data_IF_547353711361
#
_entry.id   IF_547353711361
#
_cell.length_a   1.000
_cell.length_b   1.000
_cell.length_c   1.000
_cell.angle_alpha   90.00
_cell.angle_beta   90.00
_cell.angle_gamma   90.00
#
_symmetry.space_group_name_H-M   'P 1'
#
loop_
_entity.id
_entity.type
_entity.pdbx_description
1 polymer ?
#
# COMPACT_ATOMS: atom_id res chain seq x y z
N UNK A 1 -1.17 43.43 -38.86
CA UNK A 1 -1.20 43.93 -38.14
C UNK A 1 -3.02 43.94 -37.61
N UNK A 2 -3.16 42.90 -37.19
CA UNK A 2 -4.85 41.91 -36.78
C UNK A 2 -5.25 42.64 -35.97
N UNK A 3 -6.12 43.36 -35.27
CA UNK A 3 -6.93 43.70 -34.38
C UNK A 3 -7.71 43.13 -34.19
N UNK A 4 -7.54 42.50 -33.11
CA UNK A 4 -8.53 41.19 -32.52
C UNK A 4 -9.89 42.09 -32.36
N UNK A 5 -10.93 42.53 -32.23
CA UNK A 5 -11.93 43.10 -31.85
C UNK A 5 -12.18 42.37 -30.48
N UNK A 6 -12.05 42.91 -29.22
CA UNK A 6 -12.74 42.50 -27.96
C UNK A 6 -14.38 42.20 -27.89
N UNK A 7 -14.63 41.51 -27.57
CA UNK A 7 -16.48 41.51 -27.26
C UNK A 7 -16.16 42.78 -25.71
N UNK A 8 -17.18 43.36 -26.32
CA UNK A 8 -17.57 44.63 -25.83
C UNK A 8 -18.34 43.72 -24.47
N UNK A 9 -17.82 42.72 -23.92
CA UNK A 9 -19.08 42.02 -22.21
C UNK A 9 -19.32 43.29 -21.31
N UNK A 10 -20.38 44.04 -21.39
CA UNK A 10 -20.28 44.93 -20.10
C UNK A 10 -20.07 44.24 -18.60
N UNK A 11 -19.63 44.74 -18.07
CA UNK A 11 -18.80 44.56 -16.84
C UNK A 11 -20.04 44.96 -16.04
N UNK A 12 -21.27 43.32 -15.33
CA UNK A 12 -22.11 44.08 -15.03
C UNK A 12 -21.64 43.18 -13.22
N UNK A 13 -21.75 44.79 -12.79
CA UNK A 13 -21.50 44.82 -11.13
C UNK A 13 -22.93 44.78 -10.23
N UNK A 14 -23.86 44.74 -10.61
CA UNK A 14 -24.71 44.01 -9.60
C UNK A 14 -25.40 42.37 -10.22
N UNK A 15 -25.70 42.12 -8.97
CA UNK A 15 -26.41 40.82 -9.32
C UNK A 15 -27.85 41.15 -10.20
N UNK A 16 -28.30 41.90 -9.62
CA UNK A 16 -29.90 41.69 -9.83
C UNK A 16 -29.92 42.04 -11.48
N UNK A 17 -28.56 42.73 -12.04
CA UNK A 17 -28.91 43.10 -13.91
C UNK A 17 -27.95 41.72 -14.67
N UNK A 18 -28.07 40.75 -14.02
CA UNK A 18 -27.79 39.05 -14.60
C UNK A 18 -28.76 38.47 -14.86
N UNK A 19 -29.09 38.42 -16.28
CA UNK A 19 -29.52 37.37 -16.91
C UNK A 19 -29.35 35.99 -16.69
N UNK A 20 -30.77 35.29 -15.41
CA UNK A 20 -30.36 34.15 -15.41
C UNK A 20 -30.97 32.94 -16.33
N UNK A 21 -31.14 33.53 -17.78
CA UNK A 21 -31.34 32.90 -18.98
C UNK A 21 -30.50 33.08 -19.40
N UNK A 22 -29.16 33.81 -19.22
CA UNK A 22 -28.10 33.42 -20.20
C UNK A 22 -27.54 31.79 -20.23
N UNK A 23 -26.67 31.44 -21.22
CA UNK A 23 -25.59 30.26 -21.27
C UNK A 23 -26.83 29.18 -21.79
N UNK A 24 -26.15 28.18 -21.85
CA UNK A 24 -26.62 26.77 -22.09
C UNK A 24 -27.43 25.59 -20.95
N UNK A 25 -28.34 25.12 -21.18
CA UNK A 25 -28.95 24.56 -20.33
C UNK A 25 -27.87 23.91 -19.04
N UNK A 26 -26.74 23.61 -19.19
CA UNK A 26 -25.92 22.83 -17.87
C UNK A 26 -25.26 23.93 -17.17
N UNK A 27 -25.30 25.26 -17.76
CA UNK A 27 -24.85 26.56 -17.26
C UNK A 27 -25.55 27.14 -16.19
N UNK A 28 -27.47 27.27 -16.79
CA UNK A 28 -28.08 27.82 -15.99
C UNK A 28 -28.80 26.31 -14.49
N UNK A 29 -28.68 25.42 -15.05
CA UNK A 29 -28.46 24.49 -13.94
C UNK A 29 -27.93 24.53 -12.94
N UNK A 30 -26.73 24.88 -13.11
CA UNK A 30 -25.41 25.06 -12.44
C UNK A 30 -25.71 26.47 -11.43
N UNK A 31 -25.73 27.48 -12.08
CA UNK A 31 -25.42 28.67 -11.67
C UNK A 31 -26.82 29.39 -10.87
N UNK A 32 -27.73 28.84 -11.77
CA UNK A 32 -29.31 29.23 -10.62
C UNK A 32 -29.45 28.21 -9.56
N UNK A 33 -29.29 27.18 -9.74
CA UNK A 33 -28.69 26.43 -8.35
C UNK A 33 -27.61 26.18 -7.57
N UNK A 34 -26.61 27.33 -7.50
CA UNK A 34 -25.85 27.56 -6.96
C UNK A 34 -25.36 27.00 -5.54
N UNK A 35 -26.33 26.80 -4.48
CA UNK A 35 -26.50 26.29 -3.16
C UNK A 35 -26.29 25.23 -3.25
N UNK A 36 -27.26 24.50 -4.08
CA UNK A 36 -27.47 22.89 -4.07
C UNK A 36 -26.43 22.51 -4.59
N UNK A 37 -25.65 23.23 -5.42
CA UNK A 37 -24.21 22.26 -6.20
C UNK A 37 -23.12 22.54 -5.70
N UNK A 38 -22.93 23.80 -4.73
CA UNK A 38 -21.93 23.45 -3.40
C UNK A 38 -22.44 22.52 -2.47
N UNK A 39 -23.62 22.76 -2.23
CA UNK A 39 -23.57 21.26 -1.13
C UNK A 39 -23.50 20.26 -1.33
N UNK A 40 -23.80 19.22 -2.82
CA UNK A 40 -23.56 18.52 -3.37
C UNK A 40 -21.78 18.43 -3.52
N UNK A 41 -20.80 19.42 -3.68
CA UNK A 41 -19.75 19.04 -3.84
C UNK A 41 -19.29 19.37 -2.29
N UNK A 42 -19.96 19.82 -1.53
CA UNK A 42 -18.75 19.86 -0.16
C UNK A 42 -19.31 18.25 0.31
N UNK A 43 -20.45 17.65 0.15
CA UNK A 43 -20.87 16.61 0.68
C UNK A 43 -20.10 15.44 0.16
N UNK A 44 -20.35 15.24 -1.00
CA UNK A 44 -18.74 14.16 -1.60
C UNK A 44 -17.55 14.47 -1.39
N UNK A 45 -17.19 15.78 -1.04
CA UNK A 45 -15.71 15.49 -1.11
C UNK A 45 -15.47 15.47 0.43
N UNK A 46 -16.70 15.78 1.61
CA UNK A 46 -16.56 14.42 3.36
C UNK A 46 -16.50 13.90 2.81
N UNK A 47 -17.59 12.39 2.32
CA UNK A 47 -17.88 11.37 1.76
C UNK A 47 -16.18 10.64 1.23
N UNK A 48 -15.74 10.95 0.33
CA UNK A 48 -14.27 11.10 -0.39
C UNK A 48 -13.00 11.10 0.57
N UNK A 49 -13.18 12.58 1.11
CA UNK A 49 -12.11 12.42 2.78
C UNK A 49 -12.28 11.37 3.80
N UNK A 50 -13.88 11.04 3.97
CA UNK A 50 -13.68 9.96 4.99
C UNK A 50 -13.33 9.00 4.48
N UNK A 51 -13.62 8.16 3.09
CA UNK A 51 -13.21 6.97 2.39
C UNK A 51 -11.63 7.21 2.31
N UNK A 52 -11.00 8.27 2.29
CA UNK A 52 -9.60 8.36 1.86
C UNK A 52 -9.05 8.04 3.08
N UNK A 53 -9.25 8.56 4.33
CA UNK A 53 -9.01 7.59 5.76
C UNK A 53 -9.02 5.99 5.76
N UNK A 54 -9.61 5.85 5.49
CA UNK A 54 -9.84 4.13 5.61
C UNK A 54 -9.01 3.16 4.55
N UNK A 55 -8.36 4.15 3.88
CA UNK A 55 -6.84 3.53 2.84
C UNK A 55 -5.78 2.73 3.56
N UNK A 56 -6.20 1.77 3.48
CA UNK A 56 -4.63 1.05 4.59
C UNK A 56 -3.38 0.67 3.34
N UNK A 57 -2.48 0.99 3.15
CA UNK A 57 -1.15 0.73 2.51
C UNK A 57 -1.09 -0.74 3.19
N UNK A 58 -1.29 -1.45 1.23
CA UNK A 58 -1.04 -2.58 1.09
C UNK A 58 0.24 -2.82 0.10
N UNK A 59 1.27 -2.39 0.79
CA UNK A 59 2.66 -2.54 0.61
C UNK A 59 2.83 -4.38 0.39
N UNK A 60 2.39 -4.88 0.00
CA UNK A 60 3.04 -7.00 -0.51
C UNK A 60 3.57 -6.50 -1.32
N UNK A 61 5.07 -7.13 -1.71
CA UNK A 61 5.86 -7.33 -2.81
C UNK A 61 5.41 -8.16 -3.64
N UNK A 62 3.66 -8.81 -3.00
CA UNK A 62 3.35 -9.37 -4.61
C UNK A 62 2.53 -8.36 -5.14
N UNK A 63 1.62 -7.54 -4.73
CA UNK A 63 0.87 -6.76 -5.51
C UNK A 63 1.78 -6.00 -6.43
N UNK A 64 3.04 -5.46 -5.81
CA UNK A 64 4.05 -4.24 -6.61
C UNK A 64 4.68 -5.45 -7.72
N UNK A 65 4.22 -6.61 -8.37
CA UNK A 65 5.09 -7.03 -9.07
C UNK A 65 3.70 -7.08 -10.54
N UNK A 66 4.35 -7.07 -11.61
CA UNK A 66 3.59 -7.00 -12.93
C UNK A 66 3.19 -8.11 -13.71
N UNK A 67 1.40 -8.04 -13.04
CA UNK A 67 0.82 -9.05 -12.95
C UNK A 67 0.38 -9.81 -14.54
N UNK A 68 0.96 -9.55 -15.14
CA UNK A 68 0.97 -10.06 -16.93
C UNK A 68 2.40 -10.39 -17.70
N UNK A 69 3.43 -10.50 -16.67
CA UNK A 69 4.64 -11.30 -16.83
C UNK A 69 4.71 -12.65 -16.67
N UNK A 70 5.01 -13.56 -17.29
CA UNK A 70 4.99 -15.39 -17.50
C UNK A 70 5.63 -15.63 -15.90
N UNK A 71 6.57 -14.76 -15.75
CA UNK A 71 7.05 -15.71 -14.52
C UNK A 71 6.16 -15.14 -13.29
N UNK A 72 5.50 -14.04 -12.96
CA UNK A 72 4.64 -13.69 -12.50
C UNK A 72 3.02 -15.04 -12.11
N UNK A 73 3.22 -15.22 -13.39
CA UNK A 73 1.80 -16.14 -13.52
C UNK A 73 2.33 -17.54 -13.09
N UNK A 74 3.20 -17.95 -13.43
CA UNK A 74 3.77 -19.00 -13.11
C UNK A 74 4.27 -19.43 -11.81
N UNK A 75 4.72 -18.32 -11.31
CA UNK A 75 4.93 -17.95 -9.51
C UNK A 75 3.28 -18.25 -9.09
N UNK A 76 2.30 -17.83 -9.08
CA UNK A 76 0.74 -17.69 -8.67
C UNK A 76 0.79 -18.91 -8.61
N UNK A 77 0.71 -19.31 -9.76
CA UNK A 77 0.11 -21.21 -10.01
C UNK A 77 0.93 -21.88 -9.54
N UNK A 78 2.17 -22.19 -8.90
CA UNK A 78 2.98 -23.05 -8.08
C UNK A 78 3.24 -22.64 -6.38
N UNK A 79 2.33 -21.01 -5.96
CA UNK A 79 3.00 -20.61 -4.81
C UNK A 79 2.75 -21.64 -3.62
N UNK A 80 1.57 -22.40 -3.84
CA UNK A 80 1.42 -23.66 -2.48
C UNK A 80 2.93 -24.60 -2.58
N UNK A 81 3.64 -24.75 -3.82
CA UNK A 81 4.64 -25.61 -3.46
C UNK A 81 5.79 -25.31 -3.32
N UNK A 82 5.84 -23.60 -3.14
CA UNK A 82 7.10 -23.05 -2.98
C UNK A 82 6.78 -22.03 -1.84
N UNK A 83 6.61 -22.86 -0.63
CA UNK A 83 6.27 -22.73 0.68
C UNK A 83 7.20 -22.24 1.10
N UNK A 84 8.01 -21.55 2.01
CA UNK A 84 9.31 -21.13 2.57
C UNK A 84 10.27 -20.73 1.16
N UNK A 85 9.72 -20.07 0.40
CA UNK A 85 10.73 -18.58 -0.12
C UNK A 85 10.43 -17.36 -0.22
N UNK A 86 9.43 -17.23 0.29
CA UNK A 86 9.00 -15.72 -0.12
C UNK A 86 9.49 -14.96 1.06
N UNK A 87 8.98 -15.35 2.68
CA UNK A 87 9.10 -14.34 3.33
C UNK A 87 9.96 -15.33 4.75
N UNK A 88 11.37 -15.10 4.64
CA UNK A 88 12.38 -16.23 5.69
C UNK A 88 12.81 -15.23 6.59
N UNK A 89 12.89 -14.84 8.01
CA UNK A 89 13.55 -14.50 9.23
C UNK A 89 15.26 -15.40 9.35
N UNK A 90 15.97 -14.71 8.96
CA UNK A 90 17.22 -15.00 9.28
C UNK A 90 17.83 -14.16 10.41
N UNK A 91 18.33 -15.23 11.64
CA UNK A 91 18.79 -14.64 13.04
C UNK A 91 19.96 -15.07 12.34
N UNK A 92 21.29 -14.12 12.84
CA UNK A 92 22.43 -14.56 12.81
C UNK A 92 23.36 -14.31 14.53
N UNK A 93 23.54 -14.79 15.39
CA UNK A 93 24.09 -14.75 16.21
C UNK A 93 25.56 -15.37 16.19
N UNK A 94 26.27 -14.03 16.92
CA UNK A 94 27.81 -14.39 16.74
C UNK A 94 28.44 -14.52 17.89
N UNK A 95 29.71 -14.67 18.83
CA UNK A 95 30.26 -14.87 19.74
C UNK A 95 31.40 -13.73 19.88
N UNK A 96 32.26 -13.05 20.74
CA UNK A 96 32.28 -11.76 20.02
C UNK A 96 33.72 -12.19 20.36
N UNK A 97 34.38 -12.90 21.34
CA UNK A 97 35.51 -13.43 21.20
C UNK A 97 35.89 -15.05 21.23
N UNK A 98 36.88 -15.19 20.48
CA UNK A 98 37.29 -16.72 20.48
C UNK A 98 35.77 -17.69 19.04
N UNK A 99 35.60 -18.92 19.54
CA UNK A 99 34.16 -19.49 18.83
C UNK A 99 33.58 -20.43 19.47
N UNK A 100 32.52 -19.96 18.39
CA UNK A 100 31.17 -21.23 18.30
C UNK A 100 31.61 -22.28 19.18
N UNK A 101 32.47 -23.30 18.87
CA UNK A 101 32.50 -24.23 19.55
C UNK A 101 32.86 -24.76 21.09
N UNK A 102 32.68 -23.91 21.99
CA UNK A 102 32.81 -24.08 23.10
C UNK A 102 31.49 -24.70 24.06
N UNK A 103 31.22 -25.37 25.04
CA UNK A 103 30.52 -25.72 25.45
C UNK A 103 29.36 -25.01 25.99
N UNK A 104 29.91 -23.44 26.46
CA UNK A 104 29.43 -22.81 26.67
C UNK A 104 28.66 -22.31 25.65
N UNK A 105 29.24 -21.51 24.75
CA UNK A 105 28.45 -21.26 23.71
C UNK A 105 28.09 -21.82 23.09
N UNK A 106 27.74 -23.27 22.68
CA UNK A 106 26.39 -24.14 22.22
C UNK A 106 25.45 -24.19 22.74
N UNK A 107 25.43 -24.26 23.99
CA UNK A 107 24.52 -24.36 25.20
C UNK A 107 23.76 -23.25 24.77
N UNK A 108 24.88 -21.90 24.83
CA UNK A 108 23.53 -20.39 24.41
C UNK A 108 22.94 -20.46 23.21
N UNK A 109 23.41 -21.10 21.85
CA UNK A 109 22.60 -21.06 20.43
C UNK A 109 21.67 -22.35 20.92
N UNK A 110 21.56 -23.33 21.46
CA UNK A 110 20.81 -23.85 21.76
C UNK A 110 19.18 -23.57 22.31
N UNK A 111 19.73 -22.52 23.51
CA UNK A 111 18.73 -21.95 24.33
C UNK A 111 17.90 -20.94 23.16
N UNK A 112 18.79 -19.98 22.44
CA UNK A 112 18.61 -19.32 21.60
C UNK A 112 17.27 -19.70 20.43
N UNK A 113 17.38 -21.26 20.07
CA UNK A 113 16.64 -21.88 18.96
C UNK A 113 15.78 -22.59 19.87
N UNK A 114 15.41 -22.59 21.34
CA UNK A 114 14.49 -23.57 21.87
C UNK A 114 13.60 -22.05 22.16
N UNK A 115 14.23 -20.48 22.89
CA UNK A 115 13.42 -19.80 22.27
C UNK A 115 12.55 -19.44 21.17
N UNK A 116 12.99 -19.02 19.85
CA UNK A 116 12.69 -19.04 18.94
C UNK A 116 11.32 -20.08 18.02
N UNK A 117 11.61 -21.36 18.67
CA UNK A 117 11.02 -22.53 18.45
C UNK A 117 9.58 -22.20 19.24
N UNK A 118 9.52 -21.61 19.97
CA UNK A 118 8.52 -21.43 21.27
C UNK A 118 7.42 -20.27 20.92
N UNK A 119 8.19 -19.05 20.24
CA UNK A 119 7.30 -18.04 19.88
C UNK A 119 6.48 -18.04 18.91
N UNK A 120 4.96 -17.83 19.31
CA UNK A 120 3.89 -18.05 18.58
C UNK A 120 4.03 -17.05 17.72
N UNK A 121 3.54 -17.97 16.49
CA UNK A 121 3.67 -17.21 14.97
C UNK A 121 4.58 -17.97 14.46
N UNK A 122 5.58 -18.79 14.65
CA UNK A 122 7.16 -19.59 14.05
C UNK A 122 6.54 -21.08 13.25
N UNK A 123 6.89 -20.86 12.05
CA UNK A 123 6.89 -22.12 11.42
C UNK A 123 7.81 -23.28 12.11
N UNK A 124 7.44 -23.84 12.90
CA UNK A 124 8.21 -24.55 13.51
C UNK A 124 8.52 -26.15 13.01
N UNK A 125 7.84 -26.47 11.62
CA UNK A 125 8.06 -27.20 10.83
C UNK A 125 9.25 -27.12 9.52
N UNK A 126 9.12 -25.45 9.28
CA UNK A 126 10.04 -24.79 8.47
C UNK A 126 11.47 -24.26 9.08
N UNK A 127 11.27 -23.89 10.35
CA UNK A 127 12.19 -23.41 11.28
C UNK A 127 13.45 -24.35 11.35
N UNK A 128 14.89 -23.67 10.85
CA UNK A 128 15.83 -24.40 10.48
C UNK A 128 17.16 -23.13 11.24
N UNK A 129 17.97 -24.47 12.04
CA UNK A 129 18.83 -24.43 13.02
C UNK A 129 19.88 -25.49 12.96
N UNK A 130 21.09 -24.97 13.57
CA UNK A 130 22.20 -25.79 13.66
C UNK A 130 21.93 -27.04 14.69
N UNK A 131 21.20 -26.75 15.62
CA UNK A 131 20.39 -27.92 16.89
C UNK A 131 19.06 -28.62 16.21
N UNK A 132 18.51 -28.27 15.33
CA UNK A 132 17.45 -28.40 14.52
C UNK A 132 17.59 -30.01 13.31
N UNK A 133 16.71 -31.41 13.84
CA UNK A 133 17.03 -32.14 12.46
C UNK A 133 17.03 -32.26 11.21
N UNK A 134 16.24 -30.94 10.79
CA UNK A 134 16.04 -31.26 9.63
C UNK A 134 17.33 -30.24 8.84
N UNK A 135 18.21 -29.69 9.60
CA UNK A 135 19.70 -29.21 9.14
C UNK A 135 20.77 -30.40 8.26
N UNK A 136 20.81 -30.02 7.26
CA UNK A 136 21.37 -30.90 6.79
C UNK A 136 22.68 -30.20 5.94
N UNK A 137 24.19 -30.88 5.92
CA UNK A 137 24.95 -30.75 5.86
C UNK A 137 25.07 -30.90 4.04
N UNK A 138 25.19 -29.68 3.33
CA UNK A 138 25.09 -30.23 1.37
C UNK A 138 26.81 -29.41 1.32
#
# INVERSE_FOLDING_TARGET
MAHSTQPDLPVISDLNEFDYQSGSFLEKLVFNHRVIVVVLCLLTTIILGFQATKIRLQAGFEKTLPKAHQYVINYQANRDNLKGLGNNLRIVVAVKEGTIFTPENLKYFEKVNDEIFFIPGVDRNGMKSIFTPNTRWR
#
